data_IF_187909386998
#
_entry.id   IF_187909386998
#
_cell.length_a   1.000
_cell.length_b   1.000
_cell.length_c   1.000
_cell.angle_alpha   90.00
_cell.angle_beta   90.00
_cell.angle_gamma   90.00
#
_symmetry.space_group_name_H-M   'P 1'
#
loop_
_entity.id
_entity.type
_entity.pdbx_description
1 polymer ?
#
# COMPACT_ATOMS: atom_id res chain seq x y z
N UNK A 1 -6.53 -0.52 -11.89
CA UNK A 1 -6.19 -0.89 -10.59
C UNK A 1 -7.24 -0.20 -9.36
N UNK A 2 -8.05 -1.35 -9.30
CA UNK A 2 -8.71 -1.33 -7.85
C UNK A 2 -7.90 -0.76 -6.76
N UNK A 3 -8.34 -0.39 -6.15
CA UNK A 3 -7.50 -0.03 -3.79
C UNK A 3 -7.10 -1.80 -3.81
N UNK A 4 -7.64 -2.98 -4.16
CA UNK A 4 -7.11 -4.55 -3.76
C UNK A 4 -6.39 -4.84 -4.53
N UNK A 5 -6.42 -4.00 -5.93
CA UNK A 5 -4.86 -4.28 -7.09
C UNK A 5 -4.17 -3.65 -6.59
N UNK A 6 -4.00 -2.68 -6.02
CA UNK A 6 -2.89 -1.70 -5.20
C UNK A 6 -2.04 -2.59 -4.11
N UNK A 7 -3.08 -2.80 -3.39
CA UNK A 7 -2.98 -3.33 -2.29
C UNK A 7 -1.80 -5.00 -2.83
N UNK A 8 -2.34 -5.88 -3.59
CA UNK A 8 -1.26 -7.06 -3.91
C UNK A 8 -0.01 -6.39 -4.75
N UNK A 9 -0.39 -5.34 -5.40
CA UNK A 9 0.76 -4.55 -6.22
C UNK A 9 2.23 -4.15 -5.28
N UNK A 10 1.51 -3.70 -4.16
CA UNK A 10 2.35 -3.05 -3.44
C UNK A 10 2.79 -4.13 -2.33
N UNK A 11 2.48 -5.27 -1.74
CA UNK A 11 2.74 -6.70 -1.51
C UNK A 11 3.74 -7.10 -2.00
N UNK A 12 3.79 -7.53 -3.29
CA UNK A 12 4.69 -7.80 -4.22
C UNK A 12 5.89 -7.23 -4.44
N UNK A 13 5.92 -5.79 -4.28
CA UNK A 13 7.05 -4.99 -4.38
C UNK A 13 7.95 -5.38 -2.22
N UNK A 14 7.09 -5.33 -1.64
CA UNK A 14 7.85 -5.43 -0.16
C UNK A 14 8.13 -6.63 0.15
N UNK A 15 7.29 -8.14 -0.39
CA UNK A 15 7.78 -9.40 0.05
C UNK A 15 8.50 -10.11 -1.15
N UNK A 16 9.86 -10.14 -0.69
CA UNK A 16 10.77 -10.84 -1.67
C UNK A 16 10.57 -12.13 -2.31
N UNK A 17 9.42 -13.15 -1.37
CA UNK A 17 8.97 -14.65 -1.84
C UNK A 17 8.16 -14.08 -3.17
N UNK A 18 7.57 -13.30 -2.76
CA UNK A 18 6.32 -12.26 -4.00
C UNK A 18 6.58 -12.02 -5.66
N UNK A 19 5.99 -12.66 -6.68
CA UNK A 19 6.23 -12.67 -7.75
C UNK A 19 6.20 -10.70 -8.36
N UNK A 20 6.67 -9.87 -8.92
CA UNK A 20 6.68 -8.99 -8.95
C UNK A 20 5.83 -8.62 -10.20
N UNK A 21 4.53 -7.90 -10.14
CA UNK A 21 3.91 -7.92 -11.69
C UNK A 21 4.57 -6.66 -12.29
N UNK A 22 4.92 -7.00 -13.07
CA UNK A 22 6.08 -6.45 -14.50
C UNK A 22 5.56 -4.79 -14.32
N UNK A 23 4.51 -4.35 -14.52
CA UNK A 23 4.21 -2.88 -14.88
C UNK A 23 3.42 -2.05 -13.68
N UNK A 24 3.11 -2.78 -12.50
CA UNK A 24 2.65 -2.30 -11.68
C UNK A 24 3.13 -1.38 -10.55
N UNK A 25 4.32 -1.34 -10.71
CA UNK A 25 5.18 -0.68 -9.93
C UNK A 25 5.48 0.98 -10.41
N UNK A 26 5.39 0.96 -11.49
CA UNK A 26 5.19 2.49 -12.30
C UNK A 26 3.89 2.72 -12.32
N UNK A 27 2.54 1.72 -12.16
CA UNK A 27 1.15 2.40 -12.39
C UNK A 27 1.16 3.32 -10.59
N UNK A 28 1.68 2.41 -9.77
CA UNK A 28 1.59 2.51 -8.32
C UNK A 28 2.39 4.18 -8.16
N UNK A 29 3.71 4.12 -9.16
CA UNK A 29 4.38 5.37 -9.16
C UNK A 29 3.71 6.61 -8.99
N UNK A 30 2.86 6.21 -10.66
CA UNK A 30 2.08 7.88 -11.29
C UNK A 30 0.57 7.83 -9.95
N UNK A 31 0.47 7.31 -8.63
CA UNK A 31 -0.59 7.05 -7.99
C UNK A 31 0.19 8.01 -6.41
N UNK A 32 1.86 8.14 -6.65
CA UNK A 32 2.57 8.32 -5.55
C UNK A 32 2.40 7.09 -4.38
N UNK A 33 2.15 5.93 -4.73
CA UNK A 33 1.90 5.23 -3.35
C UNK A 33 3.61 4.53 -3.26
N UNK A 34 4.17 4.78 -4.40
CA UNK A 34 5.78 3.85 -4.32
C UNK A 34 6.52 5.24 -5.21
N UNK A 35 8.02 4.84 -4.26
CA UNK A 35 9.01 5.74 -5.14
C UNK A 35 9.93 5.07 -5.60
N UNK A 36 10.56 5.77 -6.71
CA UNK A 36 11.90 4.97 -7.61
C UNK A 36 12.83 4.77 -6.73
N UNK A 37 13.69 3.41 -6.34
CA UNK A 37 14.69 3.44 -5.50
C UNK A 37 15.61 2.78 -6.45
N UNK A 38 16.50 3.85 -7.09
CA UNK A 38 17.36 3.55 -7.65
C UNK A 38 17.55 2.29 -8.70
N UNK A 39 18.52 1.59 -9.46
CA UNK A 39 18.13 0.41 -10.33
C UNK A 39 17.62 -0.91 -9.39
N UNK A 40 17.35 -0.66 -8.24
CA UNK A 40 17.07 -1.61 -7.60
C UNK A 40 15.24 -2.03 -7.71
N UNK A 41 14.12 -0.55 -7.82
CA UNK A 41 12.67 -1.23 -8.54
C UNK A 41 12.26 0.40 -7.63
N UNK A 42 11.51 -0.36 -6.89
CA UNK A 42 10.00 0.50 -6.55
C UNK A 42 10.10 0.52 -4.85
N UNK A 43 9.67 1.53 -4.28
CA UNK A 43 9.63 1.57 -2.66
C UNK A 43 8.62 1.95 -2.45
N UNK A 44 7.34 1.48 -1.01
CA UNK A 44 6.04 2.32 -0.41
C UNK A 44 6.49 3.56 -0.37
N UNK A 45 5.72 4.39 -0.32
CA UNK A 45 6.07 5.59 -0.18
C UNK A 45 5.00 5.46 1.32
N UNK A 46 4.69 6.58 2.39
CA UNK A 46 4.02 6.99 3.66
C UNK A 46 2.46 6.17 3.14
N UNK A 47 2.32 6.87 1.82
CA UNK A 47 0.85 6.80 1.15
C UNK A 47 0.67 5.23 1.12
N UNK A 48 1.47 4.40 0.73
CA UNK A 48 1.52 3.11 0.21
C UNK A 48 0.98 2.11 1.43
N UNK A 49 2.21 2.41 2.69
CA UNK A 49 2.42 1.77 3.58
C UNK A 49 1.00 2.14 4.15
N UNK A 50 0.57 3.14 3.99
CA UNK A 50 -0.85 3.57 4.56
C UNK A 50 -2.26 2.84 3.96
N UNK A 51 -2.14 2.47 2.76
CA UNK A 51 -3.31 1.90 1.88
C UNK A 51 -3.54 0.48 2.49
N UNK A 52 -1.84 -0.16 2.71
CA UNK A 52 -1.62 -1.76 2.76
C UNK A 52 -2.37 -1.86 4.42
N UNK A 53 -2.34 -1.03 5.32
CA UNK A 53 -2.00 -1.08 6.61
C UNK A 53 -3.69 -0.81 6.95
N UNK A 54 -4.67 -0.02 5.71
CA UNK A 54 -6.13 0.28 6.03
C UNK A 54 -6.84 -1.15 5.78
N UNK A 55 -5.86 -2.14 5.45
CA UNK A 55 -7.03 -3.33 5.02
C UNK A 55 -7.08 -4.38 6.34
N UNK A 56 -5.80 -3.72 7.44
CA UNK A 56 -5.83 -4.63 8.80
C UNK A 56 -6.11 -4.28 10.07
N UNK A 57 -6.56 -2.47 9.79
CA UNK A 57 -7.02 -1.79 11.02
C UNK A 57 -8.18 -1.82 11.03
N UNK A 58 -8.63 -2.67 12.22
CA UNK A 58 -9.91 -3.14 13.48
C UNK A 58 -10.46 -1.46 12.98
N UNK A 59 -11.56 -1.47 13.13
CA UNK A 59 -12.04 -0.29 13.11
C UNK A 59 -12.46 0.65 14.72
N UNK A 60 -11.65 2.22 14.76
CA UNK A 60 -12.23 2.84 16.03
C UNK A 60 -13.01 2.95 16.33
N UNK A 61 -13.43 2.22 17.58
CA UNK A 61 -14.41 2.00 18.87
C UNK A 61 -14.45 3.12 20.01
N UNK A 62 -14.16 4.21 19.34
CA UNK A 62 -13.79 5.23 20.01
C UNK A 62 -14.53 6.41 19.48
N UNK A 63 -15.78 6.80 18.78
CA UNK A 63 -17.02 8.06 19.25
C UNK A 63 -17.98 7.59 19.74
N UNK A 64 -18.19 7.01 20.75
CA UNK A 64 -19.56 7.18 21.57
C UNK A 64 -19.09 7.66 23.23
N UNK A 65 -18.71 8.37 23.08
CA UNK A 65 -18.35 9.43 24.08
C UNK A 65 -19.69 10.07 24.91
N UNK A 66 -20.39 10.16 24.55
CA UNK A 66 -21.66 10.46 24.74
C UNK A 66 -22.99 9.73 25.76
N UNK A 67 -22.03 9.82 26.82
CA UNK A 67 -23.15 9.57 28.07
C UNK A 67 -21.86 9.66 29.46
N UNK A 68 -22.27 10.87 30.11
CA UNK A 68 -22.39 10.53 31.83
C UNK A 68 -22.73 12.30 32.25
#
# INVERSE_FOLDING_TARGET
MTDADQIEALLDIVDDSRTPQGDAGEQLAVRGLVERRGKAGFWPTNAGWNLMSARGRPFDTGSDIRRA
#
